data_IF_526396006983
#
_entry.id   IF_526396006983
#
_cell.length_a   1.000
_cell.length_b   1.000
_cell.length_c   1.000
_cell.angle_alpha   90.00
_cell.angle_beta   90.00
_cell.angle_gamma   90.00
#
_symmetry.space_group_name_H-M   'P 1'
#
loop_
_entity.id
_entity.type
_entity.pdbx_description
1 polymer ?
#
# COMPACT_ATOMS: atom_id res chain seq x y z
N UNK A 1 32.85 -17.93 47.33
CA UNK A 1 32.84 -16.37 46.97
C UNK A 1 31.46 -15.80 46.61
N UNK A 2 30.52 -15.22 47.04
CA UNK A 2 29.09 -14.71 46.82
C UNK A 2 28.92 -13.52 45.37
N UNK A 3 28.41 -13.46 43.95
CA UNK A 3 28.59 -12.89 43.47
C UNK A 3 28.01 -11.96 43.37
N UNK A 4 28.82 -10.06 43.07
CA UNK A 4 28.39 -8.87 43.40
C UNK A 4 27.79 -8.85 41.98
N UNK A 5 26.48 -8.75 42.65
CA UNK A 5 25.36 -7.52 41.80
C UNK A 5 25.53 -6.39 41.34
N UNK A 6 26.12 -5.68 40.31
CA UNK A 6 26.73 -4.30 40.26
C UNK A 6 25.46 -3.73 40.37
N UNK A 7 25.08 -2.91 41.27
CA UNK A 7 23.96 -2.03 41.37
C UNK A 7 24.16 -0.68 40.65
N UNK A 8 23.53 -1.05 39.12
CA UNK A 8 23.01 0.09 38.12
C UNK A 8 22.76 1.17 38.79
N UNK A 9 22.59 1.16 39.62
CA UNK A 9 22.50 2.88 40.68
C UNK A 9 23.48 3.49 40.60
N UNK A 10 24.40 3.38 40.51
CA UNK A 10 25.61 4.40 40.66
C UNK A 10 26.38 5.34 39.45
N UNK A 11 25.34 4.61 38.05
CA UNK A 11 26.43 5.32 36.97
C UNK A 11 25.47 6.99 36.59
N UNK A 12 26.48 7.80 36.09
CA UNK A 12 25.90 8.66 35.93
C UNK A 12 24.89 8.65 34.33
N UNK A 13 24.06 9.47 34.23
CA UNK A 13 23.20 9.73 33.19
C UNK A 13 23.83 9.70 31.32
N UNK A 14 24.99 10.08 31.41
CA UNK A 14 26.09 10.11 30.25
C UNK A 14 26.28 8.11 30.21
N UNK A 15 27.01 7.29 31.37
CA UNK A 15 27.29 6.21 31.43
C UNK A 15 26.19 5.28 31.10
N UNK A 16 25.33 5.56 31.32
CA UNK A 16 23.30 4.91 31.38
C UNK A 16 23.18 5.08 30.26
N UNK A 17 22.98 6.21 29.19
CA UNK A 17 23.05 6.14 27.76
C UNK A 17 23.99 5.95 27.21
N UNK A 18 25.41 5.91 27.17
CA UNK A 18 26.44 5.07 26.41
C UNK A 18 26.20 3.03 26.36
N UNK A 19 25.14 2.98 27.70
CA UNK A 19 24.93 1.58 27.83
C UNK A 19 23.46 1.21 27.24
N UNK A 20 22.74 1.93 27.06
CA UNK A 20 21.09 2.23 26.30
C UNK A 20 21.51 2.23 25.26
N UNK A 21 22.06 3.30 24.55
CA UNK A 21 22.20 3.15 23.03
C UNK A 21 22.57 1.90 22.24
N UNK A 22 23.66 0.60 22.83
CA UNK A 22 24.14 -0.78 21.93
C UNK A 22 22.86 -1.74 22.25
N UNK A 23 22.16 -1.48 23.65
CA UNK A 23 20.90 -2.23 23.28
C UNK A 23 19.60 -1.76 22.53
N UNK A 24 19.32 -0.83 22.43
CA UNK A 24 18.23 -0.36 21.29
C UNK A 24 19.21 -0.51 19.81
N UNK A 25 20.03 -0.33 19.31
CA UNK A 25 20.37 -0.81 18.15
C UNK A 25 20.47 -2.31 17.83
N UNK A 26 20.95 -3.02 18.67
CA UNK A 26 20.45 -4.46 18.55
C UNK A 26 19.27 -5.04 18.80
N UNK A 27 18.49 -4.62 19.62
CA UNK A 27 16.93 -4.67 19.24
C UNK A 27 16.33 -4.12 17.91
N UNK A 28 16.60 -3.18 17.22
CA UNK A 28 16.39 -2.53 16.32
C UNK A 28 17.38 -4.15 14.94
N UNK A 29 18.56 -4.20 15.29
CA UNK A 29 18.91 -5.24 14.49
C UNK A 29 17.86 -6.49 14.24
N UNK A 30 18.22 -6.79 15.32
CA UNK A 30 17.09 -8.29 16.19
C UNK A 30 15.85 -7.91 15.24
N UNK A 31 15.15 -6.77 14.77
CA UNK A 31 13.80 -7.00 14.42
C UNK A 31 14.01 -6.48 12.77
N UNK A 32 14.54 -6.09 12.63
CA UNK A 32 15.18 -6.03 10.68
C UNK A 32 15.35 -7.81 10.28
N UNK A 33 16.48 -8.60 11.28
CA UNK A 33 16.72 -9.72 10.86
C UNK A 33 15.58 -10.43 10.75
N UNK A 34 14.63 -10.28 12.01
CA UNK A 34 13.40 -11.06 11.72
C UNK A 34 12.88 -10.46 10.44
N UNK A 35 12.32 -9.48 10.28
CA UNK A 35 11.76 -9.17 8.93
C UNK A 35 12.05 -9.49 8.07
N UNK A 36 13.41 -9.69 7.48
CA UNK A 36 14.43 -10.29 6.73
C UNK A 36 14.04 -11.93 6.29
N UNK A 37 13.91 -12.79 7.28
CA UNK A 37 13.60 -13.97 7.69
C UNK A 37 12.21 -14.39 7.31
N UNK A 38 11.18 -13.36 8.08
CA UNK A 38 9.85 -13.36 7.89
C UNK A 38 9.51 -13.40 5.98
N UNK A 39 10.33 -12.21 5.48
CA UNK A 39 10.09 -12.30 4.26
C UNK A 39 10.65 -13.50 3.14
N UNK A 40 11.16 -13.97 3.50
CA UNK A 40 12.31 -15.45 3.35
C UNK A 40 10.90 -16.64 2.95
N UNK A 41 10.33 -16.54 4.41
CA UNK A 41 9.29 -17.65 4.61
C UNK A 41 8.37 -17.22 3.24
N UNK A 42 7.76 -15.87 3.69
CA UNK A 42 6.73 -15.29 2.41
C UNK A 42 6.65 -15.77 1.02
N UNK A 43 8.02 -15.47 0.99
CA UNK A 43 8.44 -15.61 -0.90
C UNK A 43 9.01 -16.71 -1.11
N UNK A 44 8.85 -17.89 -0.33
CA UNK A 44 9.37 -19.13 -0.25
C UNK A 44 9.34 -19.77 -1.89
N UNK A 45 8.21 -19.62 -1.77
CA UNK A 45 7.68 -20.35 -3.18
C UNK A 45 7.63 -19.58 -4.58
N UNK A 46 8.54 -18.32 -4.47
CA UNK A 46 9.19 -17.47 -5.98
C UNK A 46 10.56 -17.98 -5.67
N UNK A 47 11.30 -18.19 -4.59
CA UNK A 47 12.29 -18.61 -4.54
C UNK A 47 12.68 -20.15 -5.19
N UNK A 48 11.48 -20.83 -5.05
CA UNK A 48 11.63 -22.26 -5.69
C UNK A 48 11.79 -22.39 -6.74
N UNK A 49 10.87 -21.50 -7.21
CA UNK A 49 10.75 -21.78 -8.85
C UNK A 49 11.86 -21.45 -9.78
N UNK A 50 12.62 -20.23 -9.29
CA UNK A 50 14.12 -19.73 -9.80
C UNK A 50 14.95 -20.62 -9.51
N UNK A 51 15.55 -20.75 -7.95
CA UNK A 51 16.64 -22.08 -7.76
C UNK A 51 16.18 -22.39 -6.14
N UNK A 52 15.57 -23.97 -6.03
CA UNK A 52 15.40 -24.36 -5.17
C UNK A 52 16.54 -24.77 -4.37
N UNK A 53 17.86 -25.05 -4.39
CA UNK A 53 18.54 -25.22 -3.45
C UNK A 53 19.81 -24.11 -2.99
N UNK A 54 19.27 -22.67 -3.58
CA UNK A 54 20.58 -22.12 -3.12
C UNK A 54 19.94 -21.24 -1.95
N UNK A 55 21.20 -20.91 -1.30
CA UNK A 55 21.55 -20.10 0.30
C UNK A 55 21.41 -18.37 -0.04
N UNK A 56 19.89 -18.24 -0.27
CA UNK A 56 19.82 -17.01 -0.52
C UNK A 56 20.64 -16.14 0.69
N UNK A 57 20.66 -14.97 0.36
CA UNK A 57 21.39 -14.10 0.63
C UNK A 57 20.07 -13.07 1.17
N UNK A 58 20.65 -11.97 2.02
CA UNK A 58 19.79 -10.67 2.40
C UNK A 58 19.31 -9.76 1.06
N UNK A 59 20.55 -9.83 0.33
CA UNK A 59 20.60 -8.85 -1.34
C UNK A 59 19.07 -9.67 -1.86
N UNK A 60 19.29 -11.07 -2.09
CA UNK A 60 18.56 -11.43 -2.85
C UNK A 60 16.83 -11.62 -2.01
N UNK A 61 17.06 -12.30 -0.84
CA UNK A 61 15.35 -12.02 -0.33
C UNK A 61 15.01 -10.55 -0.55
N UNK A 62 15.64 -9.23 -0.29
CA UNK A 62 14.95 -8.04 -0.43
C UNK A 62 14.77 -7.99 -2.29
N UNK A 63 15.61 -8.28 -2.64
CA UNK A 63 15.40 -8.30 -4.57
C UNK A 63 14.38 -8.83 -4.69
N UNK A 64 13.63 -10.17 -4.01
CA UNK A 64 13.02 -11.33 -4.89
C UNK A 64 11.55 -10.05 -4.12
N UNK A 65 11.74 -9.84 -2.81
CA UNK A 65 10.33 -8.94 -2.22
C UNK A 65 10.07 -7.70 -2.97
N UNK A 66 10.90 -7.13 -3.44
CA UNK A 66 10.44 -5.76 -4.76
C UNK A 66 10.00 -6.41 -5.91
N UNK A 67 10.63 -7.35 -6.59
CA UNK A 67 10.28 -7.89 -7.44
C UNK A 67 8.58 -8.33 -7.53
N UNK A 68 8.44 -9.00 -6.53
CA UNK A 68 7.16 -9.78 -5.72
C UNK A 68 6.29 -8.29 -6.24
N UNK A 69 6.43 -7.73 -4.89
CA UNK A 69 5.72 -6.33 -5.37
C UNK A 69 5.33 -5.81 -6.37
N UNK A 70 5.87 -5.65 -7.04
CA UNK A 70 5.67 -4.97 -8.76
C UNK A 70 5.02 -5.68 -9.50
N UNK A 71 5.52 -7.02 -9.36
CA UNK A 71 4.15 -7.80 -9.91
C UNK A 71 3.00 -8.14 -9.35
N UNK A 72 2.49 -8.00 -8.39
CA UNK A 72 1.62 -7.79 -7.56
C UNK A 72 1.04 -6.65 -7.66
N UNK A 73 2.09 -5.48 -8.07
CA UNK A 73 0.71 -4.06 -8.09
C UNK A 73 0.38 -4.28 -10.09
N UNK A 74 1.75 -4.59 -10.65
CA UNK A 74 0.58 -4.54 -12.10
C UNK A 74 0.03 -5.57 -12.46
N UNK A 75 -0.05 -6.59 -11.49
CA UNK A 75 -1.25 -7.72 -11.43
C UNK A 75 -2.39 -7.97 -10.54
N UNK A 76 -2.24 -6.46 -10.15
CA UNK A 76 -3.59 -6.54 -9.06
C UNK A 76 -5.08 -6.62 -9.79
N UNK A 77 -5.22 -8.28 -9.88
CA UNK A 77 -6.53 -8.24 -10.95
C UNK A 77 -7.71 -7.54 -10.57
N UNK A 78 -8.13 -7.18 -9.14
CA UNK A 78 -9.03 -7.00 -8.87
C UNK A 78 -9.26 -5.20 -9.35
N UNK A 79 -8.49 -4.79 -8.87
CA UNK A 79 -8.54 -3.13 -9.91
C UNK A 79 -8.92 -2.91 -11.33
N UNK A 80 -7.70 -3.15 -11.89
CA UNK A 80 -8.00 -3.67 -13.21
C UNK A 80 -9.22 -4.40 -13.87
N UNK A 81 -9.41 -5.28 -13.36
CA UNK A 81 -10.69 -6.05 -13.61
C UNK A 81 -12.42 -5.43 -13.39
N UNK A 82 -12.20 -4.74 -12.19
CA UNK A 82 -13.61 -4.15 -11.55
C UNK A 82 -13.65 -2.69 -12.24
N UNK A 83 -12.49 -1.83 -12.87
CA UNK A 83 -12.42 -1.12 -13.67
C UNK A 83 -12.78 -1.37 -15.33
N UNK A 84 -12.35 -2.61 -15.91
CA UNK A 84 -13.15 -3.04 -16.90
C UNK A 84 -14.54 -3.44 -17.10
N UNK A 85 -14.94 -4.18 -16.08
CA UNK A 85 -16.35 -4.24 -15.58
C UNK A 85 -16.84 -2.89 -15.70
N UNK A 86 -16.75 -2.52 -14.96
CA UNK A 86 -17.43 -0.52 -14.59
C UNK A 86 -17.59 -0.51 -16.15
N UNK A 87 -16.57 0.04 -17.16
CA UNK A 87 -16.47 0.46 -18.35
C UNK A 87 -17.68 -0.23 -19.20
N UNK A 88 -17.12 -1.71 -19.04
CA UNK A 88 -18.06 -2.28 -19.92
C UNK A 88 -19.61 -2.21 -19.42
N UNK A 89 -20.23 -2.76 -17.90
CA UNK A 89 -21.33 -1.99 -18.01
C UNK A 89 -22.08 -0.98 -18.02
N UNK A 90 -20.85 0.26 -17.65
CA UNK A 90 -21.86 1.80 -18.39
C UNK A 90 -21.52 1.96 -19.72
N UNK A 91 -20.84 1.02 -20.62
CA UNK A 91 -21.01 1.22 -21.79
C UNK A 91 -22.30 0.49 -22.45
N UNK A 92 -23.07 -0.81 -21.89
CA UNK A 92 -23.98 -1.20 -22.35
C UNK A 92 -25.52 -0.53 -21.94
N UNK A 93 -25.05 0.30 -20.39
CA UNK A 93 -26.61 1.02 -19.91
C UNK A 93 -26.23 2.15 -20.85
N UNK A 94 -25.31 2.96 -21.49
CA UNK A 94 -25.59 3.92 -22.29
C UNK A 94 -26.22 3.43 -23.39
N UNK A 95 -25.82 2.64 -24.16
CA UNK A 95 -25.95 1.99 -25.28
C UNK A 95 -27.79 1.73 -25.17
N UNK A 96 -28.28 1.45 -24.10
CA UNK A 96 -29.83 0.64 -23.72
C UNK A 96 -29.82 2.19 -23.63
N UNK A 97 -29.74 3.55 -23.17
CA UNK A 97 -30.19 4.66 -22.79
C UNK A 97 -30.29 5.50 -24.21
N UNK A 98 -29.38 5.59 -24.94
CA UNK A 98 -29.67 5.78 -26.32
C UNK A 98 -30.24 5.34 -27.10
N UNK A 99 -30.73 3.87 -27.43
CA UNK A 99 -31.53 2.94 -28.06
C UNK A 99 -33.33 3.84 -27.60
N UNK A 100 -33.13 3.55 -26.39
CA UNK A 100 -34.79 3.87 -26.10
C UNK A 100 -34.94 5.26 -26.02
N UNK A 101 -33.89 6.30 -25.94
CA UNK A 101 -34.56 8.09 -26.49
C UNK A 101 -34.75 8.01 -27.67
N UNK A 102 -34.01 7.34 -28.57
CA UNK A 102 -34.25 7.58 -29.97
C UNK A 102 -35.49 6.81 -30.32
N UNK A 103 -35.99 5.70 -29.74
CA UNK A 103 -37.35 5.40 -30.03
C UNK A 103 -38.60 5.91 -29.28
N UNK A 104 -38.65 7.17 -28.74
CA UNK A 104 -39.68 8.18 -28.54
C UNK A 104 -38.75 9.61 -28.53
N UNK A 105 -39.24 10.18 -30.23
CA UNK A 105 -38.32 11.52 -30.15
C UNK A 105 -38.80 12.88 -29.68
N UNK A 106 -40.35 12.59 -28.96
CA UNK A 106 -40.79 13.82 -28.48
C UNK A 106 -40.41 14.56 -27.70
N UNK A 107 -39.05 14.63 -27.02
CA UNK A 107 -38.67 15.44 -25.74
C UNK A 107 -36.73 15.85 -26.58
N UNK A 108 -36.45 15.84 -27.96
CA UNK A 108 -35.29 15.82 -28.62
C UNK A 108 -34.53 16.76 -27.74
N UNK A 109 -34.80 17.81 -27.02
CA UNK A 109 -33.49 18.54 -26.74
C UNK A 109 -33.14 18.21 -25.39
N UNK A 110 -33.91 17.68 -24.83
CA UNK A 110 -33.53 17.04 -23.44
C UNK A 110 -33.15 15.91 -23.34
N UNK A 111 -33.25 15.01 -24.38
CA UNK A 111 -32.19 13.86 -24.95
C UNK A 111 -30.97 14.13 -25.10
N UNK A 112 -30.80 15.22 -26.37
CA UNK A 112 -29.30 15.41 -26.64
C UNK A 112 -28.73 16.45 -25.22
N UNK A 113 -29.23 16.97 -24.47
CA UNK A 113 -28.60 17.51 -23.09
C UNK A 113 -28.12 16.34 -22.57
N UNK A 114 -29.03 15.40 -21.82
CA UNK A 114 -29.02 14.07 -21.19
C UNK A 114 -27.58 13.53 -22.00
N UNK A 115 -27.71 13.18 -23.31
CA UNK A 115 -26.37 12.48 -24.00
C UNK A 115 -25.14 13.18 -23.86
N UNK A 116 -25.14 14.26 -24.21
CA UNK A 116 -23.70 15.68 -24.13
C UNK A 116 -23.46 15.13 -22.00
N UNK A 117 -24.08 14.71 -21.36
CA UNK A 117 -23.49 14.65 -19.58
C UNK A 117 -23.69 13.30 -19.44
N UNK A 118 -23.67 12.09 -20.23
CA UNK A 118 -23.55 10.79 -20.05
C UNK A 118 -22.17 10.61 -21.15
N UNK A 119 -21.23 11.43 -22.03
CA UNK A 119 -20.34 10.87 -22.40
C UNK A 119 -19.37 11.18 -21.46
N UNK A 120 -18.20 9.87 -21.81
CA UNK A 120 -17.16 9.71 -20.54
C UNK A 120 -16.31 11.57 -21.09
N UNK A 121 -15.98 12.05 -20.08
CA UNK A 121 -15.05 13.20 -20.11
C UNK A 121 -14.19 13.15 -21.08
N UNK A 122 -13.38 13.37 -21.85
CA UNK A 122 -12.72 13.43 -22.91
C UNK A 122 -11.65 13.85 -22.04
N UNK A 123 -10.82 12.91 -21.87
CA UNK A 123 -9.49 12.76 -21.13
C UNK A 123 -8.83 14.28 -20.78
N UNK A 124 -9.06 14.77 -19.31
CA UNK A 124 -7.97 15.29 -18.85
C UNK A 124 -6.80 14.62 -18.37
N UNK A 125 -5.56 15.13 -18.39
CA UNK A 125 -4.44 14.03 -17.59
C UNK A 125 -5.07 13.56 -16.40
N UNK A 126 -4.40 12.28 -16.42
CA UNK A 126 -4.92 11.53 -14.95
C UNK A 126 -3.62 12.05 -14.21
N UNK A 127 -4.08 13.32 -13.43
CA UNK A 127 -3.17 12.97 -11.76
C UNK A 127 -3.76 12.22 -11.12
N UNK A 128 -3.01 11.12 -10.39
CA UNK A 128 -3.51 9.83 -9.50
C UNK A 128 -3.76 10.76 -8.64
N UNK A 129 -5.17 10.74 -8.43
CA UNK A 129 -5.86 10.57 -6.88
C UNK A 129 -6.27 9.37 -6.75
N UNK A 130 -5.43 9.00 -5.37
CA UNK A 130 -5.83 7.76 -4.88
C UNK A 130 -7.29 8.13 -4.22
N UNK A 131 -8.34 8.13 -4.28
CA UNK A 131 -9.63 8.09 -3.53
C UNK A 131 -9.42 7.07 -2.83
N UNK A 132 -9.66 7.89 -1.37
CA UNK A 132 -10.05 6.67 -0.11
C UNK A 132 -11.51 6.52 0.42
N UNK A 133 -12.29 5.99 0.44
CA UNK A 133 -13.60 6.32 1.17
C UNK A 133 -13.38 6.35 2.32
N UNK A 134 -14.04 7.72 2.92
CA UNK A 134 -14.82 8.54 3.73
C UNK A 134 -16.03 7.72 4.38
N UNK A 135 -15.94 6.48 5.26
CA UNK A 135 -16.78 6.54 6.11
C UNK A 135 -16.94 7.57 7.03
N UNK A 136 -18.03 8.04 7.17
CA UNK A 136 -18.45 8.91 8.49
C UNK A 136 -18.48 8.06 9.51
N UNK A 137 -17.86 8.37 10.81
CA UNK A 137 -17.85 8.23 12.42
C UNK A 137 -17.78 9.35 12.93
N UNK A 138 -18.71 10.01 13.92
CA UNK A 138 -18.56 11.05 14.96
C UNK A 138 -17.95 10.64 15.91
N UNK A 139 -16.71 10.83 16.00
CA UNK A 139 -15.84 11.36 17.68
C UNK A 139 -14.98 11.37 17.99
N UNK A 140 -14.51 12.86 17.66
CA UNK A 140 -13.44 13.68 19.13
C UNK A 140 -12.27 13.44 18.44
N UNK A 141 -11.15 14.36 18.71
CA UNK A 141 -9.96 14.78 19.11
C UNK A 141 -9.03 15.44 17.82
N UNK A 142 -8.31 16.42 17.69
CA UNK A 142 -7.15 17.32 17.18
C UNK A 142 -5.97 15.62 16.82
N UNK A 143 -5.46 15.97 16.01
CA UNK A 143 -3.83 15.63 15.82
C UNK A 143 -3.65 15.36 14.40
N UNK A 144 -3.41 17.07 13.72
CA UNK A 144 -2.33 17.02 12.31
C UNK A 144 -1.14 16.35 13.03
N UNK A 145 -1.20 15.19 12.18
CA UNK A 145 0.35 15.37 11.72
C UNK A 145 1.06 13.70 10.68
N UNK A 146 1.00 14.64 9.14
CA UNK A 146 1.77 14.05 8.03
C UNK A 146 2.28 13.12 8.68
N UNK A 147 1.62 12.09 8.19
CA UNK A 147 2.56 10.44 8.13
C UNK A 147 3.86 10.48 6.83
N UNK A 148 4.16 11.65 6.25
CA UNK A 148 5.92 11.33 5.71
C UNK A 148 7.07 11.48 7.11
N UNK A 149 6.85 10.97 8.05
CA UNK A 149 7.63 10.06 9.10
C UNK A 149 8.66 9.80 8.29
N UNK A 150 9.55 10.74 7.87
CA UNK A 150 11.28 10.26 7.74
C UNK A 150 11.72 9.65 8.76
N UNK A 151 12.15 8.86 8.24
CA UNK A 151 13.29 7.98 8.77
C UNK A 151 14.40 8.43 10.15
N UNK A 152 14.14 8.65 11.21
CA UNK A 152 15.04 9.27 12.48
C UNK A 152 16.01 8.24 12.65
N UNK A 153 17.20 8.73 12.34
CA UNK A 153 18.13 7.74 12.86
C UNK A 153 18.57 7.67 14.08
N UNK A 154 18.42 7.16 15.03
CA UNK A 154 18.55 6.95 16.09
C UNK A 154 20.22 7.52 16.61
#
# INVERSE_FOLDING_TARGET
MAPTSISLDTFSSKEKNKLRKPIVEKMRRDRINNSIEQLKVLLEKEFHKQEPNVKLEKADILEMAVNYLQKQKSQSPNLAKLEQDYKQGFSSCLREAVQFLCYYPESGETQMKLLNHLQPPQKLPVVSQTYIPSVSDSKQSALASNTNKIWRPW
#
